data_IF_039873196330
#
_entry.id   IF_039873196330
#
_cell.length_a   1.000
_cell.length_b   1.000
_cell.length_c   1.000
_cell.angle_alpha   90.00
_cell.angle_beta   90.00
_cell.angle_gamma   90.00
#
_symmetry.space_group_name_H-M   'P 1'
#
loop_
_entity.id
_entity.type
_entity.pdbx_description
1 polymer ?
#
# COMPACT_ATOMS: atom_id res chain seq x y z
N UNK A 1 11.99 19.32 0.72
CA UNK A 1 10.48 19.47 1.56
C UNK A 1 9.96 18.15 1.17
N UNK A 2 10.65 16.51 0.56
CA UNK A 2 9.99 15.99 -0.05
C UNK A 2 9.03 14.75 1.47
N UNK A 3 10.25 14.58 2.95
CA UNK A 3 10.41 13.78 3.56
C UNK A 3 8.65 13.42 4.34
N UNK A 4 8.47 14.90 4.68
CA UNK A 4 7.40 14.78 5.23
C UNK A 4 5.93 13.63 5.17
N UNK A 5 5.92 14.47 4.11
CA UNK A 5 3.86 13.61 3.51
C UNK A 5 4.57 11.80 3.58
N UNK A 6 5.96 11.49 3.75
CA UNK A 6 6.08 9.99 3.66
C UNK A 6 5.79 9.08 5.00
N UNK A 7 5.75 10.16 5.73
CA UNK A 7 5.69 9.55 7.48
C UNK A 7 4.47 9.43 7.87
N UNK A 8 3.62 10.66 7.43
CA UNK A 8 2.13 10.54 7.72
C UNK A 8 1.75 8.86 6.76
N UNK A 9 1.81 9.19 5.45
CA UNK A 9 1.40 7.70 5.09
C UNK A 9 1.89 6.33 5.51
N UNK A 10 3.08 6.62 5.54
CA UNK A 10 3.28 5.01 6.35
C UNK A 10 2.49 5.12 7.59
N UNK A 11 2.38 5.83 8.55
CA UNK A 11 1.91 5.83 9.46
C UNK A 11 0.12 5.59 9.79
N UNK A 12 -0.16 6.13 8.64
CA UNK A 12 -1.68 5.61 7.92
C UNK A 12 -1.91 4.02 7.90
N UNK A 13 -0.83 3.58 6.74
CA UNK A 13 -0.55 2.46 6.54
C UNK A 13 -0.53 1.26 7.81
N UNK A 14 0.27 1.86 8.84
CA UNK A 14 0.75 0.85 9.94
C UNK A 14 -0.62 0.87 10.83
N UNK A 15 -1.61 1.88 11.07
CA UNK A 15 -2.67 1.47 11.53
C UNK A 15 -4.34 0.90 11.01
N UNK A 16 -3.68 0.63 9.48
CA UNK A 16 -4.85 0.26 8.48
C UNK A 16 -4.75 -1.72 9.24
N UNK A 17 -6.11 -1.45 9.13
CA UNK A 17 -7.06 -3.29 9.58
C UNK A 17 -7.10 -3.59 7.90
N UNK A 18 -6.72 -5.38 7.77
CA UNK A 18 -6.62 -5.61 6.61
C UNK A 18 -7.66 -5.65 5.76
N UNK A 19 -8.83 -5.49 5.80
CA UNK A 19 -10.01 -5.20 5.16
C UNK A 19 -9.62 -3.61 4.35
N UNK A 20 -9.04 -2.69 4.92
CA UNK A 20 -8.83 -1.66 4.13
C UNK A 20 -7.80 -1.57 3.75
N UNK A 21 -6.63 -2.37 4.18
CA UNK A 21 -5.03 -2.94 3.32
C UNK A 21 -5.80 -3.21 2.16
N UNK A 22 -6.45 -4.39 1.95
CA UNK A 22 -7.04 -5.31 1.09
C UNK A 22 -8.09 -4.12 -0.24
N UNK A 23 -8.66 -3.08 0.16
CA UNK A 23 -9.40 -2.33 -0.30
C UNK A 23 -8.55 -1.23 -0.88
N UNK A 24 -7.38 -0.70 -0.85
CA UNK A 24 -6.53 0.50 -0.68
C UNK A 24 -5.82 -0.49 -1.71
N UNK A 25 -5.41 -1.65 -1.83
CA UNK A 25 -4.08 -2.47 -2.09
C UNK A 25 -4.97 -2.88 -4.01
N UNK A 26 -6.23 -2.82 -4.06
CA UNK A 26 -7.23 -3.20 -4.70
C UNK A 26 -7.24 -1.72 -5.93
N UNK A 27 -7.94 -0.98 -4.94
CA UNK A 27 -8.29 0.71 -5.82
C UNK A 27 -6.48 1.22 -5.78
N UNK A 28 -5.65 0.61 -5.71
CA UNK A 28 -4.00 1.64 -5.99
C UNK A 28 -3.98 2.28 -7.07
N UNK A 29 -3.99 3.77 -7.02
CA UNK A 29 -3.82 4.11 -8.40
C UNK A 29 -2.46 4.70 -8.16
N UNK A 30 -1.27 4.24 -8.91
CA UNK A 30 0.07 4.11 -9.00
C UNK A 30 0.73 4.24 -10.40
N UNK A 31 1.75 3.82 -10.70
CA UNK A 31 2.35 4.34 -12.10
C UNK A 31 1.97 2.44 -12.30
N UNK A 32 1.89 1.85 -11.76
CA UNK A 32 1.75 0.47 -11.97
C UNK A 32 1.00 -0.31 -11.11
N UNK A 33 -0.36 -0.81 -11.76
CA UNK A 33 -1.46 -1.53 -11.11
C UNK A 33 -1.41 -2.54 -10.35
N UNK A 34 -1.15 -2.68 -9.48
CA UNK A 34 -1.41 -3.79 -8.38
C UNK A 34 -2.35 -5.12 -8.70
N UNK A 35 -2.29 -5.71 -10.11
CA UNK A 35 -3.31 -6.76 -10.08
C UNK A 35 -3.14 -7.78 -9.47
N UNK A 36 -3.94 -7.84 -8.08
CA UNK A 36 -3.79 -9.18 -6.94
C UNK A 36 -5.12 -9.36 -6.95
N UNK A 37 -5.55 -11.26 -7.09
CA UNK A 37 -6.86 -11.57 -6.86
C UNK A 37 -6.96 -10.97 -5.42
N UNK A 38 -8.32 -11.24 -5.09
CA UNK A 38 -9.35 -11.53 -3.31
C UNK A 38 -8.30 -12.77 -2.37
N UNK A 39 -8.42 -13.91 -3.22
CA UNK A 39 -7.64 -15.09 -2.83
C UNK A 39 -6.21 -14.54 -2.79
N UNK A 40 -5.28 -14.25 -3.10
CA UNK A 40 -4.21 -14.42 -3.06
C UNK A 40 -4.19 -13.18 -2.12
N UNK A 41 -5.16 -11.79 -2.35
CA UNK A 41 -4.66 -10.90 -1.09
C UNK A 41 -5.32 -12.07 0.42
N UNK A 42 -5.92 -12.35 0.65
CA UNK A 42 -7.00 -13.25 1.43
C UNK A 42 -5.64 -14.95 1.90
N UNK A 43 -4.78 -14.70 1.51
CA UNK A 43 -3.71 -15.99 1.38
C UNK A 43 -2.73 -14.93 2.81
N UNK A 44 -2.47 -13.51 2.35
CA UNK A 44 -1.39 -12.99 2.94
C UNK A 44 -2.06 -12.85 4.55
N UNK A 45 -0.30 -12.76 4.92
CA UNK A 45 -0.39 -11.54 6.33
C UNK A 45 -1.13 -10.81 6.81
N UNK A 46 -1.63 -9.50 7.37
CA UNK A 46 -1.89 -8.31 7.64
C UNK A 46 0.16 -7.69 7.62
N UNK A 47 0.49 -8.10 7.97
CA UNK A 47 2.52 -7.02 8.02
C UNK A 47 2.26 -7.40 6.36
N UNK A 48 2.13 -8.33 5.34
CA UNK A 48 2.63 -8.37 4.11
C UNK A 48 1.83 -7.33 3.00
N UNK A 49 0.45 -7.43 3.82
CA UNK A 49 -0.58 -6.49 3.21
C UNK A 49 0.06 -4.99 2.82
N UNK A 50 0.71 -4.70 4.26
CA UNK A 50 0.89 -3.46 4.97
C UNK A 50 2.19 -2.84 4.12
N UNK A 51 3.32 -4.10 3.86
CA UNK A 51 4.51 -4.17 2.88
C UNK A 51 4.14 -4.00 1.30
N UNK A 52 3.24 -4.84 0.90
CA UNK A 52 2.39 -4.41 -0.06
C UNK A 52 2.41 -2.79 -0.39
N UNK A 53 1.33 -2.39 0.93
CA UNK A 53 1.08 -0.95 0.36
C UNK A 53 1.97 -0.02 0.17
N UNK A 54 2.91 -0.09 1.21
CA UNK A 54 4.19 0.70 1.79
C UNK A 54 4.94 0.95 -0.14
N UNK A 55 5.35 -0.67 -0.33
CA UNK A 55 6.38 -0.76 -1.99
C UNK A 55 5.49 -0.05 -2.71
N UNK A 56 4.13 0.07 -3.17
CA UNK A 56 3.50 0.31 -3.72
C UNK A 56 3.73 2.05 -3.66
N UNK A 57 3.30 2.65 -2.55
CA UNK A 57 3.04 4.11 -1.82
C UNK A 57 4.87 4.29 -2.32
N UNK A 58 6.14 3.89 -2.13
CA UNK A 58 7.21 4.42 -2.29
C UNK A 58 7.75 4.52 -3.96
N UNK A 59 7.04 3.17 -4.54
CA UNK A 59 7.19 3.46 -6.36
C UNK A 59 6.14 4.30 -6.69
N UNK A 60 5.68 4.60 -6.69
CA UNK A 60 4.04 5.36 -7.10
C UNK A 60 4.98 6.94 -6.75
N UNK A 61 5.26 7.14 -6.49
CA UNK A 61 6.02 8.68 -6.23
C UNK A 61 7.42 8.79 -7.58
N UNK A 62 7.31 10.29 -8.08
CA UNK A 62 8.31 10.23 -9.31
C UNK A 62 9.35 10.44 -8.12
N UNK A 63 10.11 9.78 -8.70
CA UNK A 63 11.79 10.52 -7.95
C UNK A 63 11.77 11.41 -9.12
N UNK A 64 11.75 12.76 -8.56
CA UNK A 64 12.65 13.99 -9.25
C UNK A 64 13.58 14.39 -8.65
#
# INVERSE_FOLDING_TARGET
>A
MASKCFDKEATLIAVLDRGELKRRIRNFKGRFRLDFDEDYLNSLSEESLRHILLAASINAKPHN
#
